data_IF_113601419319
#
_entry.id   IF_113601419319
#
_cell.length_a   1.000
_cell.length_b   1.000
_cell.length_c   1.000
_cell.angle_alpha   90.00
_cell.angle_beta   90.00
_cell.angle_gamma   90.00
#
_symmetry.space_group_name_H-M   'P 1'
#
loop_
_entity.id
_entity.type
_entity.pdbx_description
1 polymer ?
#
# COMPACT_ATOMS: atom_id res chain seq x y z
N UNK A 1 2.58 -8.48 9.38
CA UNK A 1 2.82 -7.93 8.91
C UNK A 1 2.76 -6.22 10.16
N UNK A 2 4.12 -5.23 10.21
CA UNK A 2 3.26 -4.48 10.95
C UNK A 2 2.53 -3.21 10.14
N UNK A 3 1.89 -2.58 11.28
CA UNK A 3 1.09 -1.51 10.81
C UNK A 3 0.59 -0.71 11.83
N UNK A 4 0.31 0.40 11.40
CA UNK A 4 -0.23 1.74 12.63
C UNK A 4 -2.07 1.34 12.63
N UNK A 5 -2.47 2.22 13.87
CA UNK A 5 -3.35 1.87 14.32
C UNK A 5 -4.18 2.30 13.71
N UNK A 6 -3.90 3.49 13.02
CA UNK A 6 -4.45 4.09 12.19
C UNK A 6 -5.06 3.37 10.92
N UNK A 7 -4.19 2.22 10.02
CA UNK A 7 -4.65 1.63 9.43
C UNK A 7 -4.84 0.56 9.70
N UNK A 8 -5.39 0.04 10.78
CA UNK A 8 -6.09 -0.69 11.44
C UNK A 8 -7.56 -0.86 11.30
N UNK A 9 -8.12 0.63 11.40
CA UNK A 9 -8.94 1.32 11.42
C UNK A 9 -9.70 1.39 9.91
N UNK A 10 -8.46 2.34 9.19
CA UNK A 10 -8.98 2.43 7.67
C UNK A 10 -9.21 0.60 7.15
N UNK A 11 -8.72 -0.40 7.25
CA UNK A 11 -9.44 -1.45 6.72
C UNK A 11 -10.79 -2.09 7.09
N UNK A 12 -10.99 -1.28 8.30
CA UNK A 12 -12.61 -1.70 7.87
C UNK A 12 -13.63 -1.40 7.72
N UNK A 13 -13.23 -0.26 6.83
CA UNK A 13 -13.88 0.22 5.62
C UNK A 13 -14.30 -0.44 4.67
N UNK A 14 -15.39 -0.65 4.29
CA UNK A 14 -15.64 -1.67 2.66
C UNK A 14 -14.85 -1.58 1.83
N UNK A 15 -14.24 -0.40 1.22
CA UNK A 15 -13.82 -0.08 -0.43
C UNK A 15 -11.73 -0.77 0.27
N UNK A 16 -11.56 -0.60 1.44
CA UNK A 16 -10.14 -1.45 2.33
C UNK A 16 -10.78 -2.95 2.23
N UNK A 17 -11.87 -3.31 3.30
CA UNK A 17 -11.69 -4.65 3.74
C UNK A 17 -11.38 -5.67 2.99
N UNK A 18 -11.33 -5.69 1.47
CA UNK A 18 -10.95 -6.46 0.67
C UNK A 18 -9.53 -6.72 0.44
N UNK A 19 -8.86 -5.83 0.82
CA UNK A 19 -7.22 -5.48 0.70
C UNK A 19 -6.71 -7.08 1.19
N UNK A 20 -5.90 -7.80 0.78
CA UNK A 20 -5.45 -9.02 1.11
C UNK A 20 -4.05 -8.61 1.55
N UNK A 21 -3.54 -9.17 2.94
CA UNK A 21 -2.17 -8.88 3.63
C UNK A 21 -1.06 -9.30 2.71
N UNK A 22 -0.87 -10.29 1.72
CA UNK A 22 -0.08 -10.58 0.77
C UNK A 22 0.19 -9.57 -0.29
N UNK A 23 -0.93 -9.07 -0.69
CA UNK A 23 -0.79 -8.36 -1.99
C UNK A 23 -0.18 -6.95 -1.29
N UNK A 24 -0.33 -6.47 -0.02
CA UNK A 24 0.22 -5.70 0.83
C UNK A 24 1.99 -5.66 0.78
N UNK A 25 2.33 -7.08 1.16
CA UNK A 25 3.48 -7.10 1.49
C UNK A 25 4.51 -7.59 0.09
N UNK A 26 3.86 -8.09 -0.15
CA UNK A 26 4.45 -8.34 -1.97
C UNK A 26 4.69 -7.15 -2.86
N UNK A 27 3.62 -5.70 -2.76
CA UNK A 27 3.98 -4.62 -3.22
C UNK A 27 4.93 -3.75 -2.53
N UNK A 28 5.76 -3.94 -0.85
CA UNK A 28 6.24 -3.61 -0.48
C UNK A 28 7.76 -4.33 -0.58
N UNK A 29 7.92 -5.50 -0.90
CA UNK A 29 8.94 -6.59 -1.08
C UNK A 29 9.30 -5.88 -2.43
N UNK A 30 8.34 -6.19 -3.55
CA UNK A 30 9.09 -5.70 -4.83
C UNK A 30 8.13 -4.89 -5.64
N UNK A 31 8.71 -3.55 -5.26
CA UNK A 31 7.72 -2.42 -5.92
C UNK A 31 8.37 -2.25 -7.45
N UNK A 32 6.66 -1.66 -8.19
CA UNK A 32 7.18 -1.16 -9.45
C UNK A 32 7.61 -0.11 -9.45
N UNK A 33 7.15 0.92 -8.55
CA UNK A 33 7.60 2.02 -8.24
C UNK A 33 7.43 2.81 -6.38
N UNK A 34 9.08 3.66 -6.29
CA UNK A 34 8.81 3.85 -4.83
C UNK A 34 9.16 5.45 -4.90
N UNK A 35 8.75 6.22 -4.29
CA UNK A 35 8.91 7.49 -3.99
C UNK A 35 8.94 8.04 -2.34
N UNK A 36 9.55 8.65 -2.13
CA UNK A 36 10.22 9.18 -0.44
C UNK A 36 8.78 10.44 -0.75
N UNK A 37 8.45 10.79 0.50
CA UNK A 37 7.75 12.01 0.50
C UNK A 37 8.39 12.73 1.82
N UNK A 38 8.06 14.34 1.35
CA UNK A 38 8.99 15.23 2.21
C UNK A 38 8.78 14.92 3.64
N UNK A 39 7.74 13.97 4.21
CA UNK A 39 7.50 13.70 5.67
C UNK A 39 7.97 12.54 6.03
N UNK A 40 8.76 12.49 4.81
CA UNK A 40 9.86 10.97 5.27
C UNK A 40 8.77 9.67 4.92
N UNK A 41 7.55 9.94 5.00
CA UNK A 41 6.88 8.64 4.70
C UNK A 41 7.10 7.96 3.47
N UNK A 42 7.00 6.79 2.88
CA UNK A 42 6.98 5.80 1.32
C UNK A 42 5.95 5.35 0.82
N UNK A 43 5.61 5.97 -0.25
CA UNK A 43 4.96 5.49 -1.16
C UNK A 43 5.08 4.74 -2.30
N UNK A 44 4.80 3.19 -2.36
CA UNK A 44 4.95 2.22 -2.92
C UNK A 44 4.03 1.63 -3.99
N UNK A 45 3.84 1.75 -5.03
CA UNK A 45 3.40 0.43 -6.12
C UNK A 45 3.47 -0.40 -6.47
N UNK A 46 2.82 -1.28 -7.04
CA UNK A 46 2.65 -2.54 -7.42
C UNK A 46 0.79 -2.77 -7.92
N UNK A 47 1.15 -3.78 -9.02
CA UNK A 47 0.00 -4.01 -9.59
C UNK A 47 -0.32 -5.45 -9.42
N UNK A 48 -1.76 -5.56 -8.68
CA UNK A 48 -2.44 -6.75 -8.72
C UNK A 48 -2.62 -7.31 -9.44
N UNK A 49 -2.47 -8.54 -9.88
CA UNK A 49 -2.88 -9.52 -10.73
C UNK A 49 -4.11 -9.83 -10.65
N UNK A 50 -4.36 -10.42 -9.55
CA UNK A 50 -5.89 -11.09 -8.58
C UNK A 50 -6.32 -9.97 -8.48
N UNK A 51 -6.57 -8.73 -8.49
CA UNK A 51 -7.21 -7.18 -8.66
C UNK A 51 -7.33 -7.09 -10.09
N UNK A 52 -7.34 -7.71 -11.12
CA UNK A 52 -7.46 -7.46 -12.66
C UNK A 52 -6.34 -6.33 -12.75
N UNK A 53 -5.32 -6.60 -11.98
CA UNK A 53 -4.10 -5.52 -12.68
C UNK A 53 -4.21 -4.22 -11.93
N UNK A 54 -5.29 -3.82 -11.17
CA UNK A 54 -5.18 -2.46 -10.90
C UNK A 54 -3.44 -2.31 -9.29
N UNK A 55 -3.05 -0.75 -9.66
CA UNK A 55 -2.24 -0.28 -9.19
C UNK A 55 -2.32 -0.28 -7.81
N UNK A 56 -1.47 -1.29 -6.60
CA UNK A 56 -2.06 -1.02 -5.52
C UNK A 56 -1.04 0.12 -4.74
N UNK A 57 -1.52 1.10 -4.01
CA UNK A 57 -0.71 1.71 -3.56
C UNK A 57 -0.11 1.90 -2.16
N UNK A 58 0.34 1.04 -1.61
CA UNK A 58 0.91 1.11 -0.12
C UNK A 58 2.11 2.42 0.37
N UNK A 59 1.35 3.21 1.43
CA UNK A 59 2.08 4.00 2.30
C UNK A 59 2.97 3.47 3.64
N UNK A 60 4.00 3.59 3.86
CA UNK A 60 4.73 3.15 4.83
C UNK A 60 5.01 4.52 6.19
N UNK A 61 5.83 4.12 6.78
CA UNK A 61 6.48 5.01 7.76
C UNK A 61 7.80 4.77 7.67
N UNK A 62 8.83 5.77 7.71
CA UNK A 62 10.17 6.00 7.54
C UNK A 62 10.43 5.29 7.99
N UNK A 63 10.56 4.36 8.71
CA UNK A 63 11.29 2.50 9.02
C UNK A 63 10.81 2.49 7.57
N UNK A 64 10.03 1.94 6.73
CA UNK A 64 10.05 1.53 5.49
C UNK A 64 9.04 0.13 5.90
N UNK A 65 8.95 0.05 6.83
CA UNK A 65 8.31 -1.39 7.49
C UNK A 65 6.42 -1.44 7.58
N UNK A 66 6.21 -0.16 8.41
CA UNK A 66 5.44 -0.05 8.97
C UNK A 66 4.01 0.30 7.71
N UNK A 67 3.32 -0.13 7.78
CA UNK A 67 2.05 0.20 6.69
C UNK A 67 1.15 1.24 7.67
N UNK A 68 1.20 2.32 6.56
CA UNK A 68 -0.14 3.42 7.58
C UNK A 68 -0.90 3.24 6.66
N UNK A 69 -1.27 3.30 5.14
CA UNK A 69 -2.51 3.29 4.42
C UNK A 69 -2.11 2.07 3.08
N UNK A 70 -3.17 1.38 2.57
CA UNK A 70 -3.04 1.33 1.34
C UNK A 70 -4.51 1.26 0.48
N UNK A 71 -4.28 1.49 -1.29
CA UNK A 71 -5.09 1.92 -1.54
C UNK A 71 -5.33 1.01 -3.27
N UNK A 72 -6.03 1.02 -3.94
CA UNK A 72 -5.97 0.93 -5.51
C UNK A 72 -6.16 2.49 -5.94
N UNK A 73 -4.94 2.45 -6.36
CA UNK A 73 -4.63 4.06 -6.92
C UNK A 73 -4.51 3.91 -8.70
N UNK A 74 -5.92 4.57 -8.76
CA UNK A 74 -6.32 4.46 -10.92
C UNK A 74 -5.91 5.76 -11.17
N UNK A 75 -5.26 6.70 -10.59
CA UNK A 75 -4.44 7.74 -11.31
C UNK A 75 -2.56 7.10 -11.59
N UNK A 76 -2.26 6.28 -10.91
CA UNK A 76 -0.78 5.58 -11.09
C UNK A 76 -0.92 5.10 -12.39
N UNK A 77 0.37 5.66 -13.30
CA UNK A 77 0.68 5.02 -14.92
C UNK A 77 2.25 5.18 -14.25
N UNK A 78 2.45 3.65 -14.75
CA UNK A 78 4.39 3.07 -14.60
C UNK A 78 5.46 3.82 -15.56
#
# INVERSE_FOLDING_TARGET
MKCTAYFRLVRQRPDRALLRDEWIERVVRVPARIERQPDGRIRCWGNVPEAGGRALRVVLLDDGQTVHNAFFDRRFTP
#
